data_IF_541431754782
#
_entry.id   IF_541431754782
#
_cell.length_a   1.000
_cell.length_b   1.000
_cell.length_c   1.000
_cell.angle_alpha   90.00
_cell.angle_beta   90.00
_cell.angle_gamma   90.00
#
_symmetry.space_group_name_H-M   'P 1'
#
loop_
_entity.id
_entity.type
_entity.pdbx_description
1 polymer ?
#
# COMPACT_ATOMS: atom_id res chain seq x y z
N UNK A 1 4.30 54.87 26.57
CA UNK A 1 4.14 54.34 24.58
C UNK A 1 4.90 53.11 23.87
N UNK A 2 4.17 52.27 24.59
CA UNK A 2 3.22 51.37 23.50
C UNK A 2 4.01 51.01 22.11
N UNK A 3 3.99 49.69 21.98
CA UNK A 3 3.98 49.27 20.78
C UNK A 3 4.19 47.56 21.32
N UNK A 4 3.66 47.29 21.34
CA UNK A 4 2.41 45.87 20.61
C UNK A 4 3.73 44.62 20.36
N UNK A 5 3.52 43.30 21.26
CA UNK A 5 4.25 42.25 20.92
C UNK A 5 2.73 41.85 19.36
N UNK A 6 3.15 41.67 18.11
CA UNK A 6 2.65 40.21 17.45
C UNK A 6 3.00 39.35 16.86
N UNK A 7 2.91 38.36 17.53
CA UNK A 7 3.14 36.74 16.38
C UNK A 7 3.46 36.40 16.00
N UNK A 8 4.96 36.22 16.40
CA UNK A 8 5.75 34.64 15.51
C UNK A 8 5.09 33.37 15.01
N UNK A 9 3.93 33.20 14.90
CA UNK A 9 3.27 32.22 14.53
C UNK A 9 3.28 31.41 13.34
N UNK A 10 5.01 30.43 13.24
CA UNK A 10 5.14 29.53 12.19
C UNK A 10 4.30 28.39 12.24
N UNK A 11 3.40 28.65 11.70
CA UNK A 11 2.24 27.51 11.30
C UNK A 11 3.43 26.42 9.41
N UNK A 12 3.75 25.76 10.24
CA UNK A 12 4.53 24.96 8.99
C UNK A 12 3.52 24.86 7.61
N UNK A 13 4.42 25.27 6.28
CA UNK A 13 4.08 24.69 5.05
C UNK A 13 5.46 23.87 5.14
N UNK A 14 5.04 22.41 4.81
CA UNK A 14 6.07 21.47 4.48
C UNK A 14 6.29 21.79 2.95
N UNK A 15 7.31 22.29 2.79
CA UNK A 15 7.60 22.46 1.86
C UNK A 15 8.20 20.65 1.34
N UNK A 16 6.90 19.90 0.63
CA UNK A 16 7.40 18.82 -0.08
C UNK A 16 8.38 19.16 -0.81
N UNK A 17 10.03 17.83 -0.40
CA UNK A 17 11.10 18.13 -1.05
C UNK A 17 10.97 17.59 -2.71
N UNK A 18 10.86 18.67 -3.27
CA UNK A 18 11.04 18.32 -4.84
C UNK A 18 12.36 17.59 -4.97
N UNK A 19 13.52 17.81 -4.37
CA UNK A 19 14.94 17.15 -3.96
C UNK A 19 15.09 15.80 -4.63
N UNK A 20 13.92 14.68 -4.26
CA UNK A 20 14.07 13.35 -4.55
C UNK A 20 13.50 12.87 -6.15
N UNK A 21 12.98 13.85 -6.25
CA UNK A 21 12.39 13.60 -7.89
C UNK A 21 13.58 14.13 -8.90
N UNK A 22 14.14 15.06 -8.69
CA UNK A 22 15.39 15.40 -9.63
C UNK A 22 16.60 14.52 -10.14
N UNK A 23 16.70 13.59 -9.13
CA UNK A 23 18.20 12.77 -9.10
C UNK A 23 17.98 11.64 -10.34
N UNK A 24 16.74 11.13 -10.48
CA UNK A 24 16.65 9.87 -11.30
C UNK A 24 16.43 10.21 -12.97
N UNK A 25 16.42 11.72 -13.35
CA UNK A 25 15.91 12.10 -14.40
C UNK A 25 16.76 12.35 -15.82
N UNK A 26 17.88 12.20 -15.05
CA UNK A 26 19.05 12.51 -16.37
C UNK A 26 19.13 11.54 -17.29
N UNK A 27 18.72 9.95 -16.96
CA UNK A 27 19.09 9.08 -17.75
C UNK A 27 17.85 9.14 -19.27
N UNK A 28 17.05 9.81 -19.21
CA UNK A 28 16.32 10.37 -20.76
C UNK A 28 17.21 11.53 -21.10
N UNK A 29 18.30 11.51 -22.08
CA UNK A 29 18.83 12.48 -22.21
C UNK A 29 17.97 13.82 -21.98
N UNK A 30 19.21 14.98 -21.93
CA UNK A 30 18.80 16.23 -21.37
C UNK A 30 17.54 16.72 -22.37
N UNK A 31 16.81 17.85 -22.09
CA UNK A 31 16.31 18.32 -22.42
C UNK A 31 17.05 19.02 -23.41
N UNK A 32 17.06 19.54 -24.74
CA UNK A 32 18.14 20.16 -25.65
C UNK A 32 17.41 21.81 -25.18
N UNK A 33 17.54 21.89 -23.92
CA UNK A 33 17.76 23.68 -23.51
C UNK A 33 18.66 24.43 -24.86
N UNK A 34 18.03 25.01 -25.62
CA UNK A 34 18.33 26.05 -26.26
C UNK A 34 18.95 27.20 -25.18
N UNK A 35 20.16 26.90 -24.52
CA UNK A 35 21.09 27.56 -23.59
C UNK A 35 21.07 29.13 -23.61
N UNK A 36 20.79 29.91 -24.07
CA UNK A 36 20.37 31.63 -24.25
C UNK A 36 19.39 31.96 -23.91
N UNK A 37 18.45 31.76 -22.64
CA UNK A 37 17.01 32.19 -22.07
C UNK A 37 17.38 31.42 -20.66
N UNK A 38 18.39 31.55 -19.74
CA UNK A 38 18.39 31.12 -18.51
C UNK A 38 18.06 32.43 -17.84
N UNK A 39 16.53 32.75 -17.10
CA UNK A 39 16.76 33.65 -15.97
C UNK A 39 16.54 32.94 -14.67
N UNK A 40 17.03 33.39 -13.58
CA UNK A 40 17.42 33.16 -12.33
C UNK A 40 16.04 32.47 -11.62
N UNK A 41 15.29 32.67 -12.14
CA UNK A 41 13.62 32.35 -11.24
C UNK A 41 12.53 31.55 -12.13
N UNK A 42 12.98 31.19 -13.38
CA UNK A 42 12.16 30.25 -14.11
C UNK A 42 12.55 29.19 -14.55
N UNK A 43 11.45 27.83 -14.01
CA UNK A 43 11.47 26.79 -13.96
C UNK A 43 11.13 26.30 -15.63
N UNK A 44 11.91 26.13 -16.42
CA UNK A 44 11.65 25.47 -17.72
C UNK A 44 10.92 24.51 -17.54
N UNK A 45 11.00 23.57 -16.97
CA UNK A 45 9.98 21.74 -16.80
C UNK A 45 8.41 22.99 -17.00
N UNK A 46 8.09 23.63 -15.94
CA UNK A 46 6.72 24.08 -15.93
C UNK A 46 6.16 24.86 -17.04
N UNK A 47 5.13 25.33 -17.33
CA UNK A 47 4.18 25.96 -18.16
C UNK A 47 3.89 27.58 -17.55
N UNK A 48 4.25 28.42 -17.93
CA UNK A 48 3.67 29.64 -17.24
C UNK A 48 2.35 29.95 -17.56
N UNK A 49 1.90 30.03 -16.23
CA UNK A 49 0.48 29.88 -15.97
C UNK A 49 0.20 31.01 -16.18
N UNK A 50 -1.39 31.34 -16.66
CA UNK A 50 -2.23 32.36 -16.88
C UNK A 50 -3.17 32.83 -15.65
N UNK A 51 -2.98 33.77 -15.88
CA UNK A 51 -3.63 34.48 -14.25
C UNK A 51 -4.83 34.46 -14.42
N UNK A 52 -5.47 33.81 -12.29
CA UNK A 52 -6.64 33.69 -11.84
C UNK A 52 -7.35 32.38 -12.51
N UNK A 53 -8.58 32.64 -13.10
CA UNK A 53 -9.35 32.05 -13.67
C UNK A 53 -8.98 31.72 -15.53
N UNK A 54 -8.02 32.05 -15.93
CA UNK A 54 -7.30 31.28 -17.23
C UNK A 54 -6.16 30.36 -17.38
N UNK A 55 -5.83 30.32 -16.22
CA UNK A 55 -4.73 29.30 -15.50
C UNK A 55 -5.17 28.13 -16.45
N UNK A 56 -6.39 27.18 -16.10
CA UNK A 56 -6.45 25.52 -16.37
C UNK A 56 -7.17 26.03 -18.09
N UNK A 57 -8.03 26.42 -18.26
CA UNK A 57 -8.29 26.69 -19.42
C UNK A 57 -7.36 26.64 -20.04
N UNK A 58 -6.25 27.58 -20.46
CA UNK A 58 -4.81 27.62 -20.83
C UNK A 58 -3.82 26.18 -20.89
N UNK A 59 -4.05 25.50 -19.79
CA UNK A 59 -3.10 24.50 -19.81
C UNK A 59 -4.01 23.13 -20.23
N UNK A 60 -5.34 23.24 -19.98
CA UNK A 60 -5.87 22.55 -20.81
C UNK A 60 -6.18 22.32 -22.51
N UNK A 61 -5.93 23.48 -23.20
CA UNK A 61 -5.55 23.55 -24.73
C UNK A 61 -4.34 23.38 -24.74
N UNK A 62 -3.58 23.18 -23.78
CA UNK A 62 -1.76 23.08 -23.95
C UNK A 62 -1.58 21.40 -23.78
N UNK A 63 -2.02 20.66 -23.07
CA UNK A 63 -1.83 19.16 -23.27
C UNK A 63 -1.92 18.44 -24.44
N UNK A 64 -3.01 18.88 -25.15
CA UNK A 64 -2.78 18.49 -26.48
C UNK A 64 -2.40 19.36 -27.50
N UNK A 65 -1.00 19.93 -27.38
CA UNK A 65 -0.25 20.50 -28.37
C UNK A 65 0.64 19.83 -28.94
N UNK A 66 0.87 19.63 -30.18
CA UNK A 66 1.47 19.18 -31.10
C UNK A 66 2.91 19.24 -30.89
N UNK A 67 3.58 20.05 -29.92
CA UNK A 67 4.89 19.72 -29.59
C UNK A 67 4.82 19.42 -27.99
N UNK A 68 5.43 18.32 -27.95
CA UNK A 68 5.68 17.60 -26.74
C UNK A 68 6.55 18.72 -25.62
N UNK A 69 6.55 19.12 -26.03
CA UNK A 69 7.43 19.97 -23.86
C UNK A 69 7.02 20.70 -24.01
N UNK A 70 5.80 21.48 -24.49
CA UNK A 70 4.36 22.07 -24.22
C UNK A 70 3.41 20.93 -23.53
N UNK A 71 3.13 19.61 -24.09
CA UNK A 71 2.40 19.05 -23.59
C UNK A 71 2.90 18.93 -22.03
N UNK A 72 4.38 18.15 -21.95
CA UNK A 72 5.11 18.02 -20.78
C UNK A 72 4.91 18.95 -20.09
N UNK A 73 5.47 20.41 -20.32
CA UNK A 73 5.19 21.39 -19.39
C UNK A 73 3.94 21.70 -18.40
N UNK A 74 2.60 21.57 -19.79
CA UNK A 74 1.59 21.82 -19.19
C UNK A 74 0.92 20.80 -17.99
N UNK A 75 1.22 19.24 -18.61
CA UNK A 75 1.33 18.43 -17.25
C UNK A 75 1.92 18.59 -15.75
N UNK A 76 2.89 18.88 -16.12
CA UNK A 76 3.90 19.29 -14.74
C UNK A 76 2.98 20.61 -14.01
N UNK A 77 2.66 21.66 -14.97
CA UNK A 77 1.37 22.94 -13.93
C UNK A 77 0.27 21.88 -13.64
N UNK A 78 -0.37 21.04 -14.29
CA UNK A 78 -1.48 20.84 -14.22
C UNK A 78 -1.12 19.65 -12.64
N UNK A 79 -0.01 19.00 -12.67
CA UNK A 79 0.19 18.39 -10.89
C UNK A 79 0.26 19.10 -10.57
N UNK A 80 0.61 20.16 -10.16
CA UNK A 80 0.77 21.46 -9.39
C UNK A 80 -0.58 21.68 -8.71
N UNK A 81 -1.57 22.01 -10.11
CA UNK A 81 -2.87 22.69 -9.44
C UNK A 81 -3.49 21.50 -9.11
N UNK A 82 -3.42 20.29 -9.31
CA UNK A 82 -4.65 19.06 -8.91
C UNK A 82 -4.21 19.06 -7.11
N UNK A 83 -3.05 19.16 -6.98
CA UNK A 83 -3.29 19.69 -5.19
C UNK A 83 -3.90 20.35 -4.70
N UNK A 84 -3.94 21.47 -5.22
CA UNK A 84 -4.97 22.57 -4.09
C UNK A 84 -6.44 22.24 -4.91
N UNK A 85 -7.31 21.76 -3.70
CA UNK A 85 -8.75 21.22 -3.51
C UNK A 85 -9.58 22.37 -4.57
N UNK A 86 -9.88 23.43 -4.40
CA UNK A 86 -10.04 24.62 -4.89
C UNK A 86 -9.84 24.21 -6.80
N UNK A 87 -8.47 24.14 -7.24
CA UNK A 87 -8.11 24.13 -8.55
C UNK A 87 -8.32 22.70 -8.42
N UNK A 88 -8.91 21.43 -8.22
CA UNK A 88 -8.58 20.13 -8.75
C UNK A 88 -10.47 20.36 -8.65
N UNK A 89 -11.42 21.14 -7.88
CA UNK A 89 -13.05 21.25 -8.73
C UNK A 89 -12.73 21.61 -10.03
N UNK A 90 -11.97 22.91 -10.16
CA UNK A 90 -12.03 23.91 -11.57
C UNK A 90 -11.51 22.79 -12.63
N UNK A 91 -10.68 21.68 -12.53
CA UNK A 91 -10.12 21.11 -13.21
C UNK A 91 -11.03 19.91 -14.16
N UNK A 92 -12.07 19.60 -13.13
CA UNK A 92 -13.11 18.27 -12.73
C UNK A 92 -14.48 19.27 -13.80
N UNK A 93 -14.47 20.15 -13.24
CA UNK A 93 -15.59 20.98 -13.58
C UNK A 93 -15.13 21.62 -15.49
N UNK A 94 -14.23 21.81 -15.49
CA UNK A 94 -13.66 22.45 -17.13
C UNK A 94 -13.11 20.83 -17.64
N UNK A 95 -13.61 19.82 -17.23
CA UNK A 95 -13.21 18.21 -18.10
C UNK A 95 -12.09 17.84 -18.61
N UNK A 96 -11.14 18.70 -17.83
CA UNK A 96 -9.58 18.42 -18.17
C UNK A 96 -9.54 16.97 -18.40
N UNK A 97 -10.28 15.90 -17.54
CA UNK A 97 -9.91 14.36 -17.58
C UNK A 97 -10.12 14.03 -19.25
N UNK A 98 -10.74 14.66 -19.94
CA UNK A 98 -11.38 14.14 -21.32
C UNK A 98 -10.26 14.01 -22.01
N UNK A 99 -9.16 14.86 -22.07
CA UNK A 99 -7.89 15.22 -22.25
C UNK A 99 -6.59 13.64 -21.74
N UNK A 100 -7.01 13.79 -20.47
CA UNK A 100 -5.77 12.91 -20.07
C UNK A 100 -6.02 11.27 -20.26
N UNK A 101 -7.48 11.11 -21.21
CA UNK A 101 -7.58 9.87 -21.95
C UNK A 101 -6.44 9.77 -22.90
N UNK A 102 -6.21 10.79 -23.66
CA UNK A 102 -5.44 10.45 -24.83
C UNK A 102 -3.74 10.69 -24.33
N UNK A 103 -3.64 11.03 -22.85
CA UNK A 103 -2.31 11.52 -22.79
C UNK A 103 -1.50 10.03 -22.10
N UNK A 104 -2.70 9.45 -21.61
CA UNK A 104 -2.58 7.87 -21.22
C UNK A 104 -2.00 6.76 -22.17
N UNK A 105 -2.14 6.85 -23.41
CA UNK A 105 -1.60 6.34 -23.77
C UNK A 105 -0.92 7.08 -25.13
N UNK A 106 -0.06 8.14 -24.60
CA UNK A 106 0.84 8.36 -25.75
C UNK A 106 2.09 7.94 -25.57
N UNK A 107 2.87 8.14 -26.55
CA UNK A 107 4.18 6.92 -26.57
C UNK A 107 5.28 7.61 -25.99
N UNK A 108 5.10 8.97 -25.81
CA UNK A 108 5.99 9.16 -24.12
C UNK A 108 5.83 8.79 -23.02
N UNK A 109 6.45 8.12 -22.67
CA UNK A 109 7.09 7.56 -20.78
C UNK A 109 6.47 8.68 -19.94
N UNK A 110 7.18 10.28 -19.98
CA UNK A 110 7.08 11.27 -19.12
C UNK A 110 5.54 11.64 -19.60
N UNK A 111 4.93 11.83 -20.00
CA UNK A 111 3.58 12.17 -20.36
C UNK A 111 2.41 11.26 -19.85
N UNK A 112 3.20 9.90 -20.34
CA UNK A 112 2.01 8.77 -19.72
C UNK A 112 2.33 8.88 -17.90
N UNK A 113 3.71 8.38 -17.54
CA UNK A 113 4.06 8.47 -15.85
C UNK A 113 3.07 10.06 -15.14
N UNK A 114 3.47 11.69 -15.59
CA UNK A 114 2.81 12.33 -14.92
C UNK A 114 1.46 12.60 -15.33
N UNK A 115 0.46 11.79 -16.06
CA UNK A 115 -0.97 11.87 -16.26
C UNK A 115 -1.42 11.05 -15.15
N UNK A 116 -1.14 9.72 -14.86
CA UNK A 116 -1.05 8.59 -13.70
C UNK A 116 -0.82 9.62 -12.69
N UNK A 117 0.44 10.46 -12.29
CA UNK A 117 0.08 11.23 -10.72
C UNK A 117 -0.50 12.24 -10.75
N UNK A 118 -1.23 12.95 -11.60
CA UNK A 118 -2.24 13.79 -12.00
C UNK A 118 -3.90 13.41 -11.82
N UNK A 119 -3.63 12.02 -12.35
CA UNK A 119 -4.67 10.90 -11.84
C UNK A 119 -5.16 10.78 -10.13
N UNK A 120 -4.01 10.37 -9.77
CA UNK A 120 -3.32 9.59 -8.33
C UNK A 120 -4.23 10.83 -7.60
N UNK A 121 -3.54 11.92 -7.83
CA UNK A 121 -3.85 13.33 -7.01
C UNK A 121 -5.38 13.77 -6.70
N UNK A 122 -6.02 13.75 -7.98
CA UNK A 122 -7.39 13.61 -8.36
C UNK A 122 -8.26 12.83 -8.18
N UNK A 123 -7.65 11.36 -7.66
CA UNK A 123 -8.41 10.43 -6.84
C UNK A 123 -8.72 10.50 -5.61
N UNK A 124 -7.44 11.32 -4.88
CA UNK A 124 -7.88 11.76 -3.59
C UNK A 124 -8.80 12.92 -3.12
N UNK A 125 -9.52 13.81 -4.48
CA UNK A 125 -10.04 14.89 -3.86
C UNK A 125 -11.27 14.59 -4.05
N UNK A 126 -12.28 15.53 -3.70
CA UNK A 126 -13.59 14.99 -3.41
C UNK A 126 -14.56 15.21 -4.73
N UNK A 127 -14.88 14.05 -4.66
CA UNK A 127 -15.68 13.73 -6.14
C UNK A 127 -14.74 13.28 -7.47
N UNK A 128 -13.43 13.37 -7.15
CA UNK A 128 -12.55 13.47 -7.85
C UNK A 128 -12.02 11.63 -8.97
N UNK A 129 -12.37 10.99 -7.46
CA UNK A 129 -12.77 9.34 -7.91
C UNK A 129 -13.84 9.11 -9.02
N UNK A 130 -14.85 9.63 -8.95
CA UNK A 130 -16.47 9.77 -8.95
C UNK A 130 -16.27 10.32 -10.10
N UNK A 131 -15.68 11.57 -11.09
CA UNK A 131 -15.20 12.12 -11.97
C UNK A 131 -14.53 11.22 -13.26
N UNK A 132 -13.34 10.90 -12.43
CA UNK A 132 -12.80 9.85 -13.00
C UNK A 132 -13.11 8.21 -14.06
N UNK A 133 -14.39 7.76 -12.88
CA UNK A 133 -14.51 6.59 -13.42
C UNK A 133 -16.24 7.22 -14.10
N UNK A 134 -16.60 8.10 -14.38
CA UNK A 134 -17.41 8.78 -15.35
C UNK A 134 -16.92 8.60 -16.70
N UNK A 135 -15.48 8.25 -16.82
CA UNK A 135 -14.63 8.45 -18.03
C UNK A 135 -14.10 7.06 -18.34
N UNK A 136 -15.00 6.29 -18.86
CA UNK A 136 -14.58 4.75 -19.02
C UNK A 136 -13.45 4.74 -19.92
N UNK A 137 -13.08 5.12 -20.44
CA UNK A 137 -11.78 5.53 -21.29
C UNK A 137 -10.89 5.28 -20.65
N UNK A 138 -10.80 6.59 -19.35
CA UNK A 138 -9.70 6.26 -18.50
C UNK A 138 -9.58 4.95 -17.94
N UNK A 139 -10.47 4.54 -17.19
CA UNK A 139 -10.88 3.01 -16.80
C UNK A 139 -10.20 1.54 -18.02
N UNK A 140 -10.33 1.67 -18.90
CA UNK A 140 -9.87 0.79 -20.04
C UNK A 140 -8.37 1.09 -20.11
N UNK A 141 -7.81 2.43 -20.25
CA UNK A 141 -6.44 2.90 -20.34
C UNK A 141 -5.57 2.57 -19.36
N UNK A 142 -6.27 2.66 -18.20
CA UNK A 142 -5.72 2.01 -17.15
C UNK A 142 -5.09 0.70 -16.62
N UNK A 143 -6.35 -0.40 -17.60
CA UNK A 143 -5.75 -1.55 -17.66
C UNK A 143 -4.66 -1.96 -18.32
N UNK A 144 -4.16 -1.19 -19.26
CA UNK A 144 -3.30 -1.13 -20.49
C UNK A 144 -2.51 -1.15 -19.86
N UNK A 145 -2.25 0.04 -18.75
CA UNK A 145 -1.04 0.95 -18.35
C UNK A 145 -0.53 0.16 -16.98
N UNK A 146 -1.25 -0.66 -16.76
CA UNK A 146 -0.68 -1.61 -15.73
C UNK A 146 0.27 -2.69 -16.01
N UNK A 147 0.27 -2.95 -16.93
CA UNK A 147 1.48 -3.77 -18.21
C UNK A 147 1.88 -3.31 -18.79
N UNK A 148 2.78 -1.24 -18.38
CA UNK A 148 3.44 -1.02 -19.21
C UNK A 148 4.81 -1.20 -19.77
N UNK A 149 5.31 -1.02 -20.30
CA UNK A 149 7.02 -1.89 -19.96
C UNK A 149 7.79 -0.98 -19.55
N UNK A 150 7.43 0.49 -19.28
CA UNK A 150 8.12 1.06 -18.30
C UNK A 150 7.65 0.98 -16.28
N UNK A 151 8.62 0.19 -15.56
CA UNK A 151 8.88 -0.52 -14.63
C UNK A 151 8.01 0.68 -13.65
N UNK A 152 8.35 2.19 -14.30
CA UNK A 152 8.46 3.94 -13.04
C UNK A 152 6.45 4.02 -13.80
N UNK A 153 5.75 3.73 -14.84
CA UNK A 153 4.88 3.59 -15.18
C UNK A 153 3.77 2.47 -14.26
N UNK A 154 4.43 1.47 -14.28
CA UNK A 154 3.73 0.28 -13.40
C UNK A 154 3.23 0.17 -12.11
N UNK A 155 4.54 1.16 -11.76
CA UNK A 155 4.53 1.04 -10.29
C UNK A 155 3.24 2.29 -10.10
N UNK A 156 3.09 3.38 -10.27
CA UNK A 156 2.67 4.58 -10.54
C UNK A 156 1.04 4.45 -10.66
N UNK A 157 1.00 2.87 -12.06
CA UNK A 157 -0.24 3.04 -12.10
C UNK A 157 -1.34 1.78 -11.28
N UNK A 158 -0.18 0.75 -10.51
CA UNK A 158 -0.77 0.56 -9.25
C UNK A 158 -1.18 1.28 -8.05
N UNK A 159 -0.40 2.90 -7.77
CA UNK A 159 -0.39 3.20 -6.86
C UNK A 159 -1.77 4.22 -7.28
N UNK A 160 -2.30 4.62 -8.36
CA UNK A 160 -3.22 5.23 -8.87
C UNK A 160 -4.43 4.26 -8.61
N UNK A 161 -4.49 3.01 -8.92
CA UNK A 161 -5.52 1.91 -8.70
C UNK A 161 -6.00 1.49 -7.59
N UNK A 162 -4.91 1.49 -6.53
CA UNK A 162 -4.76 1.59 -5.26
C UNK A 162 -5.87 2.53 -4.66
N UNK A 163 -5.48 4.20 -4.93
CA UNK A 163 -6.46 5.13 -4.42
C UNK A 163 -7.58 5.20 -5.11
N UNK A 164 -7.58 4.42 -5.95
CA UNK A 164 -8.87 4.50 -6.78
C UNK A 164 -9.84 3.42 -5.73
N UNK A 165 -9.23 2.26 -5.25
CA UNK A 165 -9.74 1.09 -5.15
C UNK A 165 -10.14 1.28 -3.43
N UNK A 166 -9.40 2.38 -3.10
CA UNK A 166 -10.00 3.06 -1.39
C UNK A 166 -11.38 3.63 -1.67
N UNK A 167 -11.22 4.27 -2.70
CA UNK A 167 -12.91 4.78 -2.46
C UNK A 167 -14.08 4.23 -3.33
N UNK A 168 -15.00 4.30 -2.15
CA UNK A 168 -16.18 3.54 -2.18
C UNK A 168 -17.26 3.77 -3.34
N UNK A 169 -16.66 4.83 -3.94
CA UNK A 169 -17.28 5.30 -5.27
C UNK A 169 -16.78 4.76 -6.70
N UNK A 170 -15.88 4.47 -6.53
CA UNK A 170 -14.85 4.05 -7.21
C UNK A 170 -14.66 2.54 -7.73
N UNK A 171 -14.90 2.06 -6.11
CA UNK A 171 -14.64 0.66 -6.14
C UNK A 171 -15.72 -0.53 -7.30
N UNK A 172 -16.61 -0.41 -7.15
CA UNK A 172 -17.71 -1.42 -8.16
C UNK A 172 -17.58 -1.29 -9.36
N UNK A 173 -17.06 -0.13 -9.86
CA UNK A 173 -16.66 0.57 -11.12
C UNK A 173 -15.30 -0.55 -11.44
N UNK A 174 -14.05 -0.27 -10.63
CA UNK A 174 -12.90 -1.77 -11.02
C UNK A 174 -13.65 -2.76 -10.96
N UNK A 175 -14.34 -3.46 -10.07
CA UNK A 175 -14.64 -4.90 -10.13
C UNK A 175 -15.40 -5.16 -11.47
N UNK A 176 -16.28 -4.50 -11.79
CA UNK A 176 -17.17 -4.78 -13.08
C UNK A 176 -16.09 -4.97 -14.16
N UNK A 177 -14.83 -4.00 -14.21
CA UNK A 177 -13.85 -4.18 -14.94
C UNK A 177 -12.53 -5.03 -14.84
N UNK A 178 -12.71 -5.62 -14.00
CA UNK A 178 -11.85 -7.10 -13.67
C UNK A 178 -10.47 -6.95 -13.61
N UNK A 179 -10.47 -5.36 -12.09
CA UNK A 179 -8.93 -5.03 -11.97
C UNK A 179 -8.18 -5.81 -11.08
N UNK A 180 -9.12 -6.78 -10.06
CA UNK A 180 -8.75 -7.47 -9.12
C UNK A 180 -8.04 -9.03 -9.95
N UNK A 181 -8.53 -9.31 -10.76
CA UNK A 181 -8.21 -10.59 -11.30
C UNK A 181 -6.70 -10.05 -12.40
N UNK A 182 -6.35 -8.88 -13.09
CA UNK A 182 -5.51 -8.53 -13.45
C UNK A 182 -4.35 -8.13 -12.34
N UNK A 183 -4.52 -7.86 -11.26
CA UNK A 183 -3.45 -7.58 -10.36
C UNK A 183 -3.41 -9.11 -10.14
N UNK A 184 -3.65 -9.59 -9.89
CA UNK A 184 -3.17 -11.06 -9.06
C UNK A 184 -2.42 -11.69 -10.08
N UNK A 185 -3.28 -11.31 -11.88
CA UNK A 185 -1.94 -12.44 -12.77
C UNK A 185 -0.61 -11.12 -12.77
N UNK A 186 -0.99 -10.12 -12.50
CA UNK A 186 0.28 -8.82 -12.70
C UNK A 186 1.44 -9.52 -11.48
N UNK A 187 0.83 -9.64 -10.31
CA UNK A 187 1.59 -10.34 -9.35
C UNK A 187 2.70 -11.80 -9.92
N UNK A 188 2.20 -12.38 -10.45
CA UNK A 188 2.49 -13.86 -10.84
C UNK A 188 4.03 -13.39 -12.06
N UNK A 189 3.83 -12.41 -12.65
CA UNK A 189 4.46 -11.57 -14.05
C UNK A 189 5.41 -10.50 -13.32
N UNK A 190 5.41 -10.04 -12.40
CA UNK A 190 6.05 -8.64 -11.77
C UNK A 190 7.81 -9.17 -11.23
N UNK A 191 9.02 -8.83 -12.48
CA UNK A 191 10.13 -9.37 -11.71
C UNK A 191 10.73 -8.12 -10.65
N UNK A 192 10.12 -6.65 -10.75
CA UNK A 192 10.72 -5.78 -10.02
C UNK A 192 10.32 -5.71 -8.92
N UNK A 193 10.72 -5.47 -7.70
CA UNK A 193 10.61 -5.51 -6.67
C UNK A 193 9.49 -4.38 -5.90
N UNK A 194 9.76 -2.94 -6.43
CA UNK A 194 9.30 -1.59 -6.57
C UNK A 194 8.10 -2.06 -6.55
N UNK A 195 7.51 -2.26 -8.01
CA UNK A 195 6.47 -2.69 -8.40
C UNK A 195 5.55 -3.83 -8.20
N UNK A 196 6.37 -4.64 -7.56
CA UNK A 196 5.35 -5.86 -6.99
C UNK A 196 5.09 -5.00 -5.73
N UNK A 197 5.71 -4.57 -5.01
CA UNK A 197 5.20 -3.87 -3.76
C UNK A 197 4.16 -3.27 -4.04
N UNK A 198 3.75 -2.20 -5.15
CA UNK A 198 2.79 -1.26 -5.05
C UNK A 198 1.69 -1.88 -5.87
N UNK A 199 1.89 -3.32 -6.41
CA UNK A 199 1.13 -3.77 -7.11
C UNK A 199 -0.12 -4.92 -5.75
N UNK A 200 1.06 -5.39 -5.07
CA UNK A 200 0.52 -6.07 -3.91
C UNK A 200 -0.43 -4.87 -3.05
N UNK A 201 -0.17 -3.88 -2.88
CA UNK A 201 -0.92 -3.03 -1.91
C UNK A 201 -1.83 -2.53 -2.64
N UNK A 202 -1.93 -2.62 -3.54
CA UNK A 202 -3.14 -2.20 -4.58
C UNK A 202 -4.40 -3.63 -4.59
N UNK A 203 -3.41 -5.12 -4.69
CA UNK A 203 -4.55 -5.81 -4.14
C UNK A 203 -5.06 -5.95 -3.30
N UNK A 204 -4.57 -6.03 -1.93
CA UNK A 204 -4.54 -5.75 -0.57
C UNK A 204 -5.63 -5.09 -0.60
N UNK A 205 -5.81 -3.30 -0.98
CA UNK A 205 -6.84 -2.53 -1.65
C UNK A 205 -8.18 -3.65 -1.62
N UNK A 206 -8.50 -4.42 -2.51
CA UNK A 206 -9.31 -4.96 -3.18
C UNK A 206 -9.46 -6.30 -2.22
N UNK A 207 -9.05 -6.45 -1.81
CA UNK A 207 -9.00 -7.95 -0.57
C UNK A 207 -9.78 -7.22 0.44
N UNK A 208 -9.66 -6.23 1.04
CA UNK A 208 -10.38 -5.67 2.43
C UNK A 208 -11.62 -5.50 1.55
N UNK A 209 -11.87 -5.05 0.62
CA UNK A 209 -13.33 -4.27 0.41
C UNK A 209 -13.94 -5.38 -0.18
N UNK A 210 -13.55 -6.76 -0.95
CA UNK A 210 -14.24 -8.11 -1.64
C UNK A 210 -13.66 -9.23 -1.33
N UNK A 211 -14.88 -9.95 -0.60
CA UNK A 211 -14.28 -11.02 -0.10
C UNK A 211 -13.73 -12.47 -1.85
N UNK A 212 -14.64 -11.69 -2.79
CA UNK A 212 -14.37 -12.59 -4.15
C UNK A 212 -13.06 -12.63 -4.66
N UNK A 213 -12.48 -11.04 -4.67
CA UNK A 213 -10.93 -10.68 -4.97
C UNK A 213 -10.15 -11.66 -4.20
N UNK A 214 -10.35 -12.19 -2.73
CA UNK A 214 -9.43 -12.87 -2.29
C UNK A 214 -9.73 -14.30 -2.23
N UNK A 215 -11.01 -14.90 -2.74
CA UNK A 215 -11.05 -16.39 -3.61
C UNK A 215 -10.48 -16.36 -4.53
N UNK A 216 -10.48 -15.72 -5.51
CA UNK A 216 -10.23 -15.68 -7.06
C UNK A 216 -8.44 -15.53 -6.67
N UNK A 217 -7.52 -14.65 -5.80
CA UNK A 217 -5.92 -14.72 -5.75
C UNK A 217 -5.92 -16.24 -5.04
N UNK A 218 -6.68 -17.01 -4.13
CA UNK A 218 -5.98 -18.51 -3.81
C UNK A 218 -6.33 -18.81 -4.67
N UNK A 219 -7.57 -19.46 -5.45
CA UNK A 219 -7.79 -20.31 -6.40
C UNK A 219 -6.54 -20.05 -7.83
N UNK A 220 -5.97 -18.87 -7.98
CA UNK A 220 -5.04 -18.79 -8.62
C UNK A 220 -3.36 -18.91 -8.11
N UNK A 221 -3.64 -19.79 -6.74
CA UNK A 221 -2.49 -20.16 -6.35
C UNK A 221 -1.32 -18.87 -5.86
N UNK A 222 -2.07 -17.22 -5.65
CA UNK A 222 -0.49 -16.35 -5.15
C UNK A 222 -0.20 -16.69 -3.88
N UNK A 223 -1.12 -17.91 -2.79
CA UNK A 223 -0.26 -17.81 -2.11
C UNK A 223 1.05 -18.68 -1.56
N UNK A 224 1.50 -19.48 -2.85
CA UNK A 224 2.96 -20.45 -2.98
C UNK A 224 3.68 -18.79 -3.85
N UNK A 225 3.41 -18.35 -5.18
CA UNK A 225 3.80 -17.29 -5.54
C UNK A 225 4.49 -15.86 -4.29
N UNK A 226 3.87 -15.47 -3.47
CA UNK A 226 3.92 -14.60 -2.34
C UNK A 226 4.78 -14.95 -1.59
N UNK A 227 4.82 -16.60 -0.88
CA UNK A 227 5.18 -16.92 -0.04
C UNK A 227 6.88 -16.99 0.03
N UNK A 228 7.49 -16.30 -1.07
CA UNK A 228 8.91 -16.56 -1.34
C UNK A 228 9.75 -15.16 -1.26
N UNK A 229 8.51 -14.01 -0.87
CA UNK A 229 8.84 -12.68 -0.49
C UNK A 229 8.74 -12.48 1.42
N UNK A 230 8.50 -13.90 1.85
CA UNK A 230 8.89 -13.46 3.49
C UNK A 230 10.27 -13.36 4.16
N UNK A 231 10.84 -14.00 3.35
CA UNK A 231 12.48 -14.40 3.41
C UNK A 231 12.80 -13.12 2.39
N UNK A 232 12.52 -11.76 2.09
CA UNK A 232 13.00 -10.97 1.17
C UNK A 232 14.04 -9.86 1.44
N UNK A 233 14.57 -9.52 1.47
CA UNK A 233 15.49 -8.63 2.08
C UNK A 233 14.99 -7.07 2.44
N UNK A 234 14.00 -6.83 1.34
CA UNK A 234 13.34 -5.44 1.84
C UNK A 234 12.30 -5.61 2.31
N UNK A 235 12.45 -4.95 3.27
CA UNK A 235 11.09 -4.92 4.83
C UNK A 235 9.95 -4.61 4.32
N UNK A 236 9.80 -3.78 3.29
CA UNK A 236 8.39 -3.04 2.64
C UNK A 236 8.57 -4.50 1.40
N UNK A 237 8.43 -5.40 1.07
CA UNK A 237 8.04 -6.37 0.58
C UNK A 237 7.72 -7.40 1.58
N UNK A 238 8.52 -7.87 2.63
CA UNK A 238 8.34 -8.81 3.62
C UNK A 238 6.79 -8.05 3.84
N UNK A 239 7.01 -6.76 4.50
CA UNK A 239 5.53 -6.01 5.19
C UNK A 239 4.27 -6.29 3.92
N UNK A 240 4.21 -6.11 2.78
CA UNK A 240 3.26 -5.94 1.82
C UNK A 240 2.49 -7.25 1.59
N UNK A 241 3.68 -8.38 1.89
CA UNK A 241 3.23 -9.90 1.44
C UNK A 241 2.67 -10.38 2.34
N UNK A 242 3.20 -10.14 3.98
CA UNK A 242 2.33 -10.39 5.21
C UNK A 242 0.85 -10.16 5.05
N UNK A 243 0.33 -8.77 4.60
CA UNK A 243 -0.76 -7.96 4.51
C UNK A 243 -1.77 -8.79 3.88
N UNK A 244 -1.34 -9.11 2.44
CA UNK A 244 -2.20 -9.81 1.56
C UNK A 244 -2.27 -10.98 1.86
N UNK A 245 -1.37 -11.60 2.82
CA UNK A 245 -1.34 -13.34 3.05
C UNK A 245 -2.42 -13.39 4.33
N UNK A 246 -2.70 -12.42 5.10
CA UNK A 246 -3.45 -12.11 6.01
C UNK A 246 -4.66 -12.14 5.72
N UNK A 247 -5.22 -11.20 4.52
CA UNK A 247 -6.52 -11.57 3.52
C UNK A 247 -6.88 -12.67 3.12
N UNK A 248 -5.98 -13.33 2.89
CA UNK A 248 -6.38 -14.85 2.50
C UNK A 248 -6.53 -16.03 3.39
N UNK A 249 -5.31 -15.94 5.06
CA UNK A 249 -5.71 -16.47 6.06
C UNK A 249 -6.94 -16.57 6.51
N UNK A 250 -7.81 -15.34 6.38
CA UNK A 250 -9.05 -15.29 6.84
C UNK A 250 -10.35 -16.07 6.33
N UNK A 251 -9.38 -16.86 4.94
CA UNK A 251 -10.95 -17.86 4.48
C UNK A 251 -9.76 -19.16 5.04
N UNK A 252 -10.77 -20.18 4.97
CA UNK A 252 -10.88 -21.47 5.32
C UNK A 252 -9.83 -21.95 4.21
N UNK A 253 -10.30 -21.67 2.86
CA UNK A 253 -9.51 -21.96 1.81
C UNK A 253 -7.67 -21.43 1.68
N UNK A 254 -7.69 -20.34 1.99
CA UNK A 254 -5.92 -19.42 1.91
C UNK A 254 -5.79 -20.32 3.54
N UNK A 255 -6.07 -21.23 4.19
CA UNK A 255 -5.16 -21.78 5.25
C UNK A 255 -4.84 -23.06 4.62
N UNK A 256 -5.81 -23.16 3.78
CA UNK A 256 -5.52 -25.06 3.76
C UNK A 256 -4.37 -24.77 2.24
N UNK A 257 -4.51 -23.72 1.58
CA UNK A 257 -3.28 -22.76 0.45
C UNK A 257 -2.00 -23.28 1.17
N UNK A 258 -2.16 -22.09 2.51
CA UNK A 258 -0.93 -22.11 3.48
C UNK A 258 -0.10 -23.64 3.85
N UNK A 259 -0.92 -24.35 4.18
CA UNK A 259 -0.11 -25.83 4.52
C UNK A 259 -0.02 -26.66 3.91
N UNK A 260 -0.36 -26.22 1.95
CA UNK A 260 0.52 -27.00 1.06
C UNK A 260 1.36 -25.92 0.28
N UNK A 261 2.07 -25.01 1.05
CA UNK A 261 2.79 -23.86 0.20
C UNK A 261 4.15 -25.04 0.54
N UNK A 262 5.03 -25.02 -0.66
CA UNK A 262 6.24 -25.41 -0.80
C UNK A 262 7.03 -24.76 0.19
N UNK A 263 6.93 -23.56 0.44
CA UNK A 263 7.89 -22.65 1.71
C UNK A 263 7.14 -23.42 3.15
N UNK A 264 7.91 -23.54 4.03
CA UNK A 264 7.26 -24.08 5.42
C UNK A 264 7.02 -22.46 6.10
N UNK A 265 5.62 -21.88 5.88
CA UNK A 265 5.04 -20.65 6.36
C UNK A 265 5.05 -20.82 7.87
N UNK A 266 5.05 -21.58 8.42
CA UNK A 266 5.27 -21.57 10.44
C UNK A 266 6.83 -21.13 10.04
N UNK A 267 7.68 -21.63 9.74
CA UNK A 267 8.67 -21.25 9.82
C UNK A 267 9.28 -20.12 9.68
N UNK A 268 9.04 -19.68 8.39
CA UNK A 268 8.87 -18.11 7.26
C UNK A 268 8.60 -17.15 8.77
N UNK A 269 7.09 -17.18 9.26
CA UNK A 269 6.85 -16.38 10.21
C UNK A 269 6.89 -16.42 10.98
N UNK A 270 7.97 -17.54 12.18
CA UNK A 270 8.41 -17.63 13.17
C UNK A 270 9.99 -16.77 13.27
N UNK A 271 10.24 -17.27 12.24
CA UNK A 271 11.78 -15.79 11.80
C UNK A 271 11.10 -14.31 11.84
N UNK A 272 10.32 -14.12 11.51
CA UNK A 272 9.98 -13.08 11.09
C UNK A 272 9.77 -11.73 12.40
N UNK A 273 9.11 -12.98 13.04
CA UNK A 273 9.33 -12.41 14.99
C UNK A 273 10.24 -11.79 15.63
N UNK A 274 11.63 -11.99 15.17
CA UNK A 274 12.66 -11.26 15.05
C UNK A 274 13.45 -9.77 14.80
N UNK A 275 12.11 -9.94 13.81
CA UNK A 275 12.45 -8.53 12.90
C UNK A 275 13.14 -7.34 13.32
N UNK A 276 13.81 -6.62 12.62
CA UNK A 276 14.46 -5.19 13.19
C UNK A 276 12.66 -4.02 13.01
N UNK A 277 11.66 -4.51 12.50
CA UNK A 277 10.48 -3.52 11.35
C UNK A 277 9.65 -4.47 12.77
N UNK A 278 9.25 -3.66 13.80
CA UNK A 278 7.59 -3.67 14.95
C UNK A 278 6.65 -4.03 13.84
N UNK A 279 6.37 -3.18 12.77
CA UNK A 279 5.52 -3.61 11.81
C UNK A 279 5.19 -4.63 11.26
N UNK A 280 6.48 -5.13 10.90
CA UNK A 280 6.37 -6.65 10.21
C UNK A 280 6.54 -7.50 11.08
N UNK A 281 6.77 -7.68 12.47
CA UNK A 281 6.70 -8.43 13.85
C UNK A 281 5.27 -8.43 14.25
N UNK A 282 4.58 -7.25 14.16
CA UNK A 282 2.93 -7.35 14.00
C UNK A 282 1.86 -8.08 13.26
N UNK A 283 2.40 -8.22 11.83
CA UNK A 283 1.88 -8.60 10.92
C UNK A 283 2.39 -10.09 11.08
N UNK A 284 3.45 -10.43 11.13
CA UNK A 284 3.60 -11.90 11.03
C UNK A 284 3.08 -12.72 12.09
N UNK A 285 2.66 -11.97 13.82
CA UNK A 285 2.20 -12.59 14.75
C UNK A 285 0.59 -12.53 14.46
N UNK A 286 0.32 -11.57 13.37
CA UNK A 286 -1.11 -11.71 13.14
C UNK A 286 -1.76 -12.83 11.99
N UNK A 287 -0.49 -13.11 11.28
CA UNK A 287 -0.62 -14.91 10.02
C UNK A 287 -0.57 -16.04 11.05
N UNK A 288 0.27 -16.04 11.67
CA UNK A 288 0.56 -17.15 12.79
C UNK A 288 -0.65 -17.03 14.01
N UNK A 289 -1.22 -16.28 14.00
CA UNK A 289 -2.55 -16.18 15.25
C UNK A 289 -3.75 -16.99 14.00
N UNK A 290 -3.84 -16.25 13.08
CA UNK A 290 -4.86 -17.09 11.89
C UNK A 290 -4.58 -18.30 11.54
N UNK A 291 -3.17 -18.85 11.61
CA UNK A 291 -2.99 -20.50 11.06
C UNK A 291 -2.96 -21.25 12.26
N UNK A 292 -2.38 -21.15 13.19
CA UNK A 292 -2.83 -21.57 14.63
C UNK A 292 -4.05 -21.83 15.22
N UNK A 293 -4.96 -21.65 14.15
CA UNK A 293 -6.39 -22.31 14.00
C UNK A 293 -6.27 -23.54 14.17
N UNK A 294 -5.63 -24.02 12.85
CA UNK A 294 -5.29 -25.62 12.36
C UNK A 294 -4.89 -26.72 13.02
N UNK A 295 -4.89 -27.47 13.25
CA UNK A 295 -4.20 -28.57 14.67
C UNK A 295 -2.85 -28.81 13.81
N UNK A 296 -2.68 -29.14 12.55
CA UNK A 296 -1.12 -29.21 11.39
C UNK A 296 -0.21 -28.13 12.01
N UNK A 297 -0.63 -26.80 11.72
CA UNK A 297 -0.19 -25.77 12.13
C UNK A 297 0.16 -25.40 13.88
N UNK A 298 -0.43 -25.74 14.74
CA UNK A 298 -0.17 -25.97 15.88
C UNK A 298 0.61 -27.02 16.15
N UNK A 299 0.98 -27.80 16.00
CA UNK A 299 1.51 -28.77 16.14
C UNK A 299 3.19 -28.25 15.45
N UNK A 300 3.27 -28.30 13.94
CA UNK A 300 4.91 -27.32 13.50
C UNK A 300 4.83 -26.34 14.45
N UNK A 301 3.99 -25.44 14.76
CA UNK A 301 4.69 -23.90 15.78
C UNK A 301 5.04 -24.74 16.82
N UNK A 302 4.92 -25.78 17.96
CA UNK A 302 5.24 -26.40 19.01
C UNK A 302 6.32 -27.05 18.20
N UNK A 303 6.72 -28.17 17.40
CA UNK A 303 7.86 -27.92 17.10
C UNK A 303 9.26 -27.08 16.94
N UNK A 304 8.72 -25.53 16.57
CA UNK A 304 9.23 -24.75 16.24
C UNK A 304 9.70 -23.91 17.20
N UNK A 305 9.19 -24.48 18.48
CA UNK A 305 9.39 -23.37 19.54
C UNK A 305 8.65 -21.89 19.55
N UNK A 306 8.02 -21.75 18.75
CA UNK A 306 7.16 -20.26 18.31
C UNK A 306 6.85 -20.01 19.17
N UNK A 307 6.18 -20.55 20.78
CA UNK A 307 5.51 -19.74 22.01
C UNK A 307 6.33 -19.42 22.83
N UNK A 308 8.07 -19.47 22.70
CA UNK A 308 8.79 -19.08 23.32
C UNK A 308 9.60 -17.53 22.67
N UNK A 309 9.26 -17.17 21.55
CA UNK A 309 9.53 -16.01 20.67
C UNK A 309 8.62 -15.37 21.02
N UNK A 310 6.84 -15.95 20.84
CA UNK A 310 5.59 -14.94 21.07
C UNK A 310 5.61 -14.92 22.79
N UNK A 311 5.71 -15.44 23.70
CA UNK A 311 5.83 -15.23 25.29
C UNK A 311 6.79 -14.13 25.51
N UNK A 312 8.30 -14.09 24.66
CA UNK A 312 9.19 -12.87 24.87
C UNK A 312 8.62 -11.43 24.69
N UNK A 313 7.81 -11.46 23.27
CA UNK A 313 7.28 -10.51 22.73
C UNK A 313 5.94 -10.09 23.74
N UNK A 314 5.45 -10.88 24.19
CA UNK A 314 3.67 -10.60 25.60
C UNK A 314 3.81 -9.71 26.19
N UNK A 315 5.57 -9.94 26.64
CA UNK A 315 5.71 -9.45 27.92
C UNK A 315 6.80 -8.02 28.02
N UNK A 316 7.54 -8.15 26.60
CA UNK A 316 8.38 -7.02 26.35
C UNK A 316 8.06 -6.18 25.46
N UNK A 317 7.01 -6.25 24.44
CA UNK A 317 6.60 -4.88 23.78
C UNK A 317 5.49 -4.21 24.44
N UNK A 318 5.74 -2.71 24.01
CA UNK A 318 5.15 -1.54 24.45
C UNK A 318 3.98 -1.21 23.37
N UNK A 319 3.84 -1.89 21.99
CA UNK A 319 2.61 -1.94 20.85
C UNK A 319 1.27 -2.43 21.73
N UNK A 320 0.69 -2.21 21.88
CA UNK A 320 -0.72 -2.85 22.27
C UNK A 320 -1.49 -3.93 20.96
N UNK A 321 -1.68 -3.17 20.23
CA UNK A 321 -2.05 -4.31 18.87
C UNK A 321 -0.55 -5.67 18.31
N UNK A 322 0.42 -5.44 18.45
CA UNK A 322 1.14 -6.25 18.83
C UNK A 322 1.05 -7.18 19.93
N UNK A 323 1.25 -7.02 20.88
CA UNK A 323 0.34 -7.98 22.30
C UNK A 323 -0.38 -8.07 21.46
N UNK A 324 -1.87 -7.72 21.45
CA UNK A 324 -2.86 -8.64 21.13
C UNK A 324 -2.86 -9.34 19.79
N UNK A 325 -2.23 -9.29 19.20
CA UNK A 325 -2.35 -10.33 17.74
C UNK A 325 -1.12 -11.52 18.78
N UNK A 326 -0.28 -11.17 19.15
CA UNK A 326 0.80 -12.34 19.98
C UNK A 326 0.00 -13.19 21.11
N UNK A 327 -0.78 -12.23 22.01
CA UNK A 327 -1.13 -13.07 23.14
C UNK A 327 -2.40 -14.13 21.93
N UNK A 328 -2.69 -13.36 21.31
CA UNK A 328 -4.12 -14.60 20.51
C UNK A 328 -3.52 -15.68 19.63
N UNK A 329 -1.91 -15.19 19.06
CA UNK A 329 -1.46 -16.29 18.45
C UNK A 329 -1.05 -17.74 20.00
N UNK A 330 -0.36 -17.20 20.59
CA UNK A 330 -0.14 -17.44 22.07
C UNK A 330 -1.32 -18.69 22.29
N UNK A 331 -2.86 -18.04 22.86
CA UNK A 331 -3.97 -18.63 22.99
C UNK A 331 -4.01 -19.65 22.19
N UNK A 332 -3.96 -19.84 20.85
CA UNK A 332 -4.29 -20.60 19.71
C UNK A 332 -3.74 -21.44 19.98
N UNK A 333 -2.02 -21.64 20.20
CA UNK A 333 -0.60 -22.57 20.43
C UNK A 333 -1.28 -23.51 21.55
N UNK A 334 -1.45 -22.56 22.51
CA UNK A 334 -1.59 -23.44 23.89
C UNK A 334 -1.97 -24.58 23.98
N UNK A 335 -3.30 -24.44 22.86
CA UNK A 335 -4.13 -25.81 22.65
C UNK A 335 -3.10 -27.23 22.59
N UNK A 336 -1.89 -27.05 22.19
CA UNK A 336 -0.75 -28.20 21.73
C UNK A 336 -0.90 -28.55 23.13
N UNK A 337 -0.42 -29.81 23.43
CA UNK A 337 -0.27 -30.25 24.85
C UNK A 337 1.61 -29.92 25.26
N UNK A 338 2.07 -29.78 23.70
CA UNK A 338 3.63 -29.91 24.21
C UNK A 338 4.15 -28.00 24.69
N UNK A 339 3.02 -27.20 23.82
CA UNK A 339 3.40 -25.69 23.93
C UNK A 339 2.81 -25.77 25.69
N UNK A 340 1.26 -26.74 25.90
CA UNK A 340 0.78 -26.44 27.20
C UNK A 340 1.37 -26.45 28.55
N UNK A 341 2.48 -27.94 28.15
CA UNK A 341 3.22 -27.55 29.51
C UNK A 341 4.55 -27.12 29.35
N UNK A 342 4.73 -26.46 28.12
CA UNK A 342 6.11 -25.04 28.24
C UNK A 342 5.18 -24.43 29.33
N UNK A 343 3.79 -23.53 28.51
CA UNK A 343 3.59 -22.48 29.18
C UNK A 343 3.36 -22.65 30.69
N UNK A 344 2.72 -23.89 31.31
CA UNK A 344 2.85 -24.02 32.71
C UNK A 344 4.06 -23.78 33.34
N UNK A 345 5.25 -24.14 32.65
CA UNK A 345 6.38 -23.96 33.50
C UNK A 345 6.65 -21.98 33.66
N UNK A 346 5.86 -21.40 32.92
CA UNK A 346 5.93 -20.06 32.34
C UNK A 346 4.74 -19.27 33.26
N UNK A 347 3.96 -19.64 34.07
CA UNK A 347 2.33 -19.31 34.28
C UNK A 347 2.72 -17.44 35.05
N UNK A 348 3.92 -17.46 36.27
CA UNK A 348 3.94 -16.57 36.85
C UNK A 348 4.28 -15.77 35.95
N UNK A 349 5.46 -15.67 34.78
CA UNK A 349 5.90 -14.52 34.01
C UNK A 349 4.66 -13.84 33.11
N UNK A 350 3.35 -14.61 32.87
CA UNK A 350 1.99 -13.68 32.79
C UNK A 350 1.44 -12.50 33.39
N UNK A 351 1.80 -12.88 34.88
CA UNK A 351 1.73 -11.80 35.86
C UNK A 351 2.65 -10.15 35.37
N UNK A 352 3.66 -10.52 35.28
CA UNK A 352 4.38 -9.30 34.61
C UNK A 352 3.59 -8.89 32.97
N UNK A 353 3.54 -9.63 32.63
CA UNK A 353 2.56 -8.55 31.13
C UNK A 353 1.58 -7.47 31.63
N UNK A 354 2.05 -6.27 31.16
CA UNK A 354 1.65 -4.95 31.39
C UNK A 354 0.17 -5.10 30.58
N UNK A 355 -0.82 -5.18 31.58
CA UNK A 355 -2.23 -5.23 31.30
C UNK A 355 -2.51 -3.90 30.12
N UNK A 356 -1.97 -3.07 30.31
CA UNK A 356 -1.80 -1.31 29.76
C UNK A 356 -3.32 -1.06 29.79
N UNK A 357 -3.77 0.00 29.73
CA UNK A 357 -5.07 0.56 29.79
C UNK A 357 -6.27 0.20 29.04
N UNK A 358 -5.65 -1.16 28.62
CA UNK A 358 -6.53 -2.19 26.98
C UNK A 358 -7.17 -3.22 27.96
N UNK A 359 -8.48 -3.04 28.48
CA UNK A 359 -9.69 -4.05 29.18
C UNK A 359 -8.90 -5.86 27.87
N UNK A 360 -8.95 -5.55 26.58
CA UNK A 360 -9.16 -6.76 25.87
C UNK A 360 -7.71 -7.01 25.84
N UNK A 361 -6.50 -6.68 26.62
CA UNK A 361 -5.44 -7.58 26.65
C UNK A 361 -5.89 -8.00 28.11
N UNK A 362 -6.54 -7.44 29.02
CA UNK A 362 -6.87 -8.69 30.60
C UNK A 362 -7.47 -9.65 29.55
N UNK A 363 -8.69 -9.42 29.26
CA UNK A 363 -9.83 -10.72 28.78
C UNK A 363 -9.00 -12.20 27.92
N UNK A 364 -7.91 -11.48 26.63
CA UNK A 364 -6.95 -13.03 26.34
C UNK A 364 -5.98 -12.91 26.90
N UNK A 365 -5.35 -12.31 28.15
CA UNK A 365 -4.72 -13.11 29.38
C UNK A 365 -5.66 -13.96 29.98
N UNK A 366 -6.48 -13.70 30.80
CA UNK A 366 -6.98 -14.59 31.06
C UNK A 366 -7.82 -15.84 30.56
N UNK A 367 -8.11 -15.52 29.31
CA UNK A 367 -8.33 -16.73 28.12
C UNK A 367 -6.99 -17.80 27.69
N UNK A 368 -5.89 -17.21 28.08
CA UNK A 368 -4.89 -17.50 27.91
C UNK A 368 -4.47 -18.58 29.29
N UNK A 369 -4.58 -18.46 30.30
CA UNK A 369 -4.53 -19.08 31.57
C UNK A 369 -5.90 -20.25 31.84
N UNK A 370 -6.91 -19.43 31.01
CA UNK A 370 -8.48 -20.86 31.34
C UNK A 370 -7.52 -21.95 30.35
N UNK A 371 -7.51 -21.80 29.11
CA UNK A 371 -6.77 -22.48 28.12
C UNK A 371 -5.91 -23.33 28.76
N UNK A 372 -4.59 -22.96 29.49
CA UNK A 372 -3.57 -23.79 29.67
C UNK A 372 -3.78 -24.03 31.48
N UNK A 373 -4.95 -23.93 31.73
CA UNK A 373 -5.70 -25.12 32.76
C UNK A 373 -6.72 -26.28 32.77
N UNK A 374 -7.26 -26.05 31.91
CA UNK A 374 -8.66 -26.42 31.47
C UNK A 374 -7.82 -28.14 30.95
N UNK A 375 -8.43 -29.24 31.46
CA UNK A 375 -7.37 -30.11 30.87
C UNK A 375 -8.37 -30.97 29.72
#
# INVERSE_FOLDING_TARGET
>A
MVEQNISKNNRGLRHFRQDLLETEYIEAGPLNYDATIYGPHVDGTKRQVAFGRWAIPKIRAELLHGDLTIARQALVSLLDFAHDPEKAQEIIKLNVLARLVRMLVSEDDFIRYHTLLVLNVLATQPNGAQAIIDKVFIIKNLLKVISDESPKIRKQAAITIETLAKSVFAFSCLMDNEFDQNLVERVQLEEDIDVLISVLSALEAFMNNSGKATCYAIEKGLCEKISVYLSHESAEARLATLKVLQHMLMKRSGKLAAENCSTDMILELTNLLEDDSEDIVQEAAMDLALLFITTKNKLRGADLSTDQKLLFLAINSKNVTLKMNVMQALINLAVAPAVKERLKSHIHEFTSIDKMTSQKITELLMRLIDVIHQL
#
